data_IF_377423989190
#
_entry.id   IF_377423989190
#
_cell.length_a   1.000
_cell.length_b   1.000
_cell.length_c   1.000
_cell.angle_alpha   90.00
_cell.angle_beta   90.00
_cell.angle_gamma   90.00
#
_symmetry.space_group_name_H-M   'P 1'
#
loop_
_entity.id
_entity.type
_entity.pdbx_description
1 polymer ?
#
# COMPACT_ATOMS: atom_id res chain seq x y z
N UNK A 1 21.16 -47.92 -37.19
CA UNK A 1 19.86 -48.22 -36.85
C UNK A 1 19.68 -48.27 -35.53
N UNK A 2 20.07 -49.29 -34.55
CA UNK A 2 20.40 -49.36 -33.12
C UNK A 2 20.29 -48.14 -32.29
N UNK A 3 21.90 -47.77 -32.74
CA UNK A 3 22.63 -46.42 -32.03
C UNK A 3 21.80 -45.43 -31.94
N UNK A 4 21.18 -45.06 -33.10
CA UNK A 4 20.34 -43.81 -33.02
C UNK A 4 19.33 -43.83 -32.46
N UNK A 5 18.41 -45.36 -31.97
CA UNK A 5 17.36 -45.23 -31.22
C UNK A 5 17.85 -44.84 -30.13
N UNK A 6 19.39 -45.58 -29.65
CA UNK A 6 19.67 -45.34 -28.02
C UNK A 6 19.86 -44.23 -28.13
N UNK A 7 20.27 -43.54 -28.87
CA UNK A 7 20.60 -42.10 -28.76
C UNK A 7 19.82 -40.94 -28.36
N UNK A 8 18.63 -41.33 -29.38
CA UNK A 8 17.19 -40.74 -29.61
C UNK A 8 16.39 -40.59 -28.25
N UNK A 9 16.55 -42.36 -27.84
CA UNK A 9 16.36 -42.24 -26.16
C UNK A 9 16.52 -41.88 -24.91
N UNK A 10 17.78 -41.77 -25.23
CA UNK A 10 19.05 -40.81 -24.09
C UNK A 10 18.61 -39.37 -23.95
N UNK A 11 18.50 -38.68 -25.40
CA UNK A 11 17.90 -36.93 -25.67
C UNK A 11 16.41 -37.22 -24.78
N UNK A 12 15.65 -38.24 -25.15
CA UNK A 12 14.56 -38.22 -24.66
C UNK A 12 14.13 -37.99 -23.22
N UNK A 13 15.17 -38.65 -22.43
CA UNK A 13 15.42 -38.70 -21.32
C UNK A 13 15.62 -37.58 -20.40
N UNK A 14 16.97 -36.83 -21.03
CA UNK A 14 17.42 -35.82 -20.84
C UNK A 14 16.50 -34.86 -20.53
N UNK A 15 15.01 -34.43 -21.76
CA UNK A 15 14.66 -33.30 -22.07
C UNK A 15 13.33 -33.79 -20.88
N UNK A 16 13.12 -34.33 -20.32
CA UNK A 16 11.89 -35.29 -19.32
C UNK A 16 12.61 -34.27 -17.81
N UNK A 17 14.07 -34.29 -18.05
CA UNK A 17 14.43 -34.04 -16.05
C UNK A 17 14.49 -32.07 -16.26
N UNK A 18 14.19 -31.43 -17.19
CA UNK A 18 14.87 -30.23 -16.99
C UNK A 18 12.94 -29.34 -17.06
N UNK A 19 12.52 -29.25 -15.89
CA UNK A 19 11.70 -28.62 -16.05
C UNK A 19 10.75 -28.27 -14.13
N UNK A 20 11.57 -28.60 -13.33
CA UNK A 20 11.76 -28.26 -12.25
C UNK A 20 11.67 -26.61 -11.68
N UNK A 21 11.80 -26.11 -12.18
CA UNK A 21 11.65 -24.37 -11.44
C UNK A 21 10.83 -24.36 -10.15
N UNK A 22 11.84 -24.72 -9.40
CA UNK A 22 10.65 -24.37 -7.79
C UNK A 22 10.38 -23.09 -8.35
N UNK A 23 8.89 -23.10 -8.07
CA UNK A 23 8.01 -21.73 -8.28
C UNK A 23 8.76 -20.48 -7.43
N UNK A 24 9.16 -19.44 -7.76
CA UNK A 24 9.71 -18.48 -7.37
C UNK A 24 9.34 -18.26 -5.78
N UNK A 25 9.69 -18.02 -4.67
CA UNK A 25 9.04 -18.10 -3.05
C UNK A 25 8.11 -17.46 -2.73
N UNK A 26 7.22 -17.63 -3.11
CA UNK A 26 5.73 -16.79 -2.73
C UNK A 26 5.83 -16.47 -0.89
N UNK A 27 5.37 -15.60 -0.92
CA UNK A 27 5.09 -14.92 1.04
C UNK A 27 3.31 -15.33 1.50
N UNK A 28 3.94 -16.06 2.27
CA UNK A 28 2.25 -16.99 2.49
C UNK A 28 2.18 -16.32 3.96
N UNK A 29 1.05 -16.02 3.75
CA UNK A 29 1.00 -15.11 4.62
C UNK A 29 -0.40 -15.48 6.04
N UNK A 30 -1.19 -16.40 4.90
CA UNK A 30 -2.13 -17.54 6.07
C UNK A 30 -2.24 -18.49 4.84
N UNK A 31 -1.91 -19.89 5.63
CA UNK A 31 -2.09 -21.06 4.89
C UNK A 31 -3.29 -21.97 6.09
N UNK A 32 -4.38 -21.92 4.54
CA UNK A 32 -5.07 -23.30 5.68
C UNK A 32 -5.96 -22.87 6.73
N UNK A 33 -6.04 -21.45 6.67
CA UNK A 33 -7.06 -21.19 7.97
C UNK A 33 -6.16 -20.69 8.56
N UNK A 34 -4.82 -20.90 8.89
CA UNK A 34 -4.20 -20.66 10.22
C UNK A 34 -2.70 -19.78 9.32
N UNK A 35 -2.25 -18.26 10.45
CA UNK A 35 -1.56 -17.92 10.67
C UNK A 35 -0.33 -17.75 11.65
N UNK A 36 1.18 -17.66 11.11
CA UNK A 36 2.14 -17.07 11.79
C UNK A 36 2.90 -15.89 12.01
N UNK A 37 2.38 -15.30 10.37
CA UNK A 37 2.64 -13.65 10.32
C UNK A 37 2.30 -12.94 11.28
N UNK A 38 3.57 -11.94 11.71
CA UNK A 38 2.99 -10.69 12.30
C UNK A 38 3.18 -9.26 11.38
N UNK A 39 2.26 -8.38 11.92
CA UNK A 39 2.69 -7.07 11.44
C UNK A 39 4.19 -6.22 12.33
N UNK A 40 5.18 -6.63 11.52
CA UNK A 40 6.27 -5.42 12.39
C UNK A 40 5.93 -4.57 11.73
N UNK A 41 5.85 -3.09 12.89
CA UNK A 41 6.51 -2.00 12.46
C UNK A 41 7.80 -1.42 13.29
N UNK A 42 8.95 -0.99 12.15
CA UNK A 42 10.19 -0.54 11.88
C UNK A 42 10.36 0.59 12.80
N UNK A 43 9.20 1.54 12.43
CA UNK A 43 9.29 2.84 13.59
C UNK A 43 7.76 3.45 13.98
N UNK A 44 7.52 3.18 14.72
CA UNK A 44 6.38 3.55 15.94
C UNK A 44 5.55 5.17 15.39
N UNK A 45 5.56 5.32 14.20
CA UNK A 45 4.77 6.37 13.87
C UNK A 45 3.36 6.58 13.51
N UNK A 46 2.84 7.97 13.71
CA UNK A 46 1.22 7.59 13.08
C UNK A 46 0.79 6.78 12.26
N UNK A 47 1.71 7.17 10.80
CA UNK A 47 1.36 7.09 9.54
C UNK A 47 1.43 5.02 9.67
N UNK A 48 2.55 4.95 10.12
CA UNK A 48 2.91 3.37 10.12
C UNK A 48 1.94 2.52 10.47
N UNK A 49 1.44 3.34 12.17
CA UNK A 49 0.15 2.71 12.78
C UNK A 49 -0.96 2.79 12.01
N UNK A 50 -1.39 3.59 11.41
CA UNK A 50 -3.03 3.77 10.34
C UNK A 50 -2.46 2.87 9.38
N UNK A 51 -1.50 2.33 8.99
CA UNK A 51 -1.17 1.43 7.65
C UNK A 51 -1.02 0.40 8.16
N UNK A 52 -0.51 -0.28 9.49
CA UNK A 52 -0.62 -1.74 9.94
C UNK A 52 -1.77 -1.89 10.29
N UNK A 53 -2.83 -1.04 10.95
CA UNK A 53 -4.54 -1.40 11.15
C UNK A 53 -5.31 -1.60 10.35
N UNK A 54 -5.07 -1.02 9.15
CA UNK A 54 -5.58 -1.09 7.72
C UNK A 54 -5.24 -2.59 7.42
N UNK A 55 -4.15 -2.93 6.95
CA UNK A 55 -3.93 -3.98 6.67
C UNK A 55 -4.55 -5.23 7.44
N UNK A 56 -3.89 -5.34 8.56
CA UNK A 56 -4.68 -6.03 10.03
C UNK A 56 -6.09 -5.84 9.62
N UNK A 57 -7.01 -5.15 9.32
CA UNK A 57 -8.69 -5.07 9.53
C UNK A 57 -8.77 -6.11 8.00
N UNK A 58 -8.63 -5.46 6.84
CA UNK A 58 -8.53 -5.94 6.06
C UNK A 58 -7.85 -7.79 5.12
N UNK A 59 -6.83 -7.95 5.96
CA UNK A 59 -6.58 -9.43 6.55
C UNK A 59 -7.28 -10.42 7.13
N UNK A 60 -7.82 -9.67 8.45
CA UNK A 60 -8.56 -10.10 9.20
C UNK A 60 -9.73 -10.68 8.57
N UNK A 61 -10.50 -9.43 7.81
CA UNK A 61 -11.91 -9.82 7.21
C UNK A 61 -12.05 -10.85 5.78
N UNK A 62 -10.19 -11.13 4.96
CA UNK A 62 -10.38 -11.69 3.80
C UNK A 62 -10.00 -13.55 4.32
N UNK A 63 -9.35 -13.57 5.82
CA UNK A 63 -9.04 -14.70 6.09
C UNK A 63 -9.50 -15.39 7.58
N UNK A 64 -10.02 -14.42 8.33
CA UNK A 64 -10.44 -14.74 9.58
C UNK A 64 -9.82 -15.13 10.66
N UNK A 65 -8.26 -14.84 10.07
CA UNK A 65 -6.97 -14.82 11.16
C UNK A 65 -6.80 -13.28 11.55
N UNK A 66 -6.13 -13.51 12.69
CA UNK A 66 -5.64 -12.17 13.67
C UNK A 66 -4.23 -12.01 13.22
N UNK A 67 -3.25 -10.91 12.76
CA UNK A 67 -2.15 -11.01 12.48
C UNK A 67 -1.77 -9.82 13.75
N UNK A 68 -0.91 -10.33 14.93
CA UNK A 68 -0.33 -9.81 16.05
C UNK A 68 0.08 -8.30 14.87
N UNK A 69 0.36 -7.19 15.62
CA UNK A 69 1.20 -5.99 15.31
C UNK A 69 2.16 -5.68 16.11
N UNK A 70 3.15 -5.62 15.97
CA UNK A 70 4.79 -5.96 17.36
C UNK A 70 5.36 -4.40 16.45
N UNK A 71 6.35 -3.85 17.85
CA UNK A 71 7.20 -2.87 17.47
C UNK A 71 8.73 -3.23 17.49
N UNK A 72 9.81 -2.63 16.50
CA UNK A 72 11.04 -3.09 16.60
C UNK A 72 11.84 -4.76 17.14
N UNK A 73 10.84 -5.90 16.05
CA UNK A 73 11.04 -7.03 16.49
C UNK A 73 12.04 -7.69 15.10
N UNK A 74 12.93 -8.56 15.30
CA UNK A 74 13.32 -8.87 13.92
C UNK A 74 12.42 -9.44 13.40
N UNK A 75 12.07 -9.41 12.15
CA UNK A 75 11.46 -10.25 10.68
C UNK A 75 11.98 -11.66 10.53
N UNK A 76 11.39 -12.16 10.27
CA UNK A 76 11.54 -14.16 9.99
C UNK A 76 10.37 -13.88 8.59
N UNK A 77 11.18 -14.92 7.57
CA UNK A 77 10.24 -15.62 6.82
C UNK A 77 8.60 -15.69 6.88
N UNK A 78 7.83 -14.90 6.22
CA UNK A 78 6.16 -14.95 6.20
C UNK A 78 5.64 -13.54 7.11
N UNK A 79 6.54 -12.96 7.61
CA UNK A 79 6.53 -11.49 8.30
C UNK A 79 6.08 -10.77 7.58
N UNK A 80 5.70 -9.52 7.97
CA UNK A 80 5.10 -8.26 7.07
C UNK A 80 6.11 -7.25 8.12
N UNK A 81 6.73 -6.16 7.01
CA UNK A 81 7.46 -5.19 7.72
C UNK A 81 6.51 -4.00 7.38
N UNK A 82 6.64 -3.11 8.18
CA UNK A 82 5.86 -1.46 7.42
C UNK A 82 7.15 -0.41 8.34
N UNK A 83 7.14 0.36 6.98
CA UNK A 83 8.81 1.37 8.02
C UNK A 83 8.22 2.22 6.86
N UNK A 84 9.14 3.21 7.55
CA UNK A 84 9.00 4.82 7.16
C UNK A 84 10.36 5.18 6.34
N UNK A 85 11.45 4.08 6.29
CA UNK A 85 12.33 4.30 5.91
C UNK A 85 12.10 3.50 4.61
N UNK A 86 12.42 4.22 3.04
CA UNK A 86 12.49 3.90 2.06
C UNK A 86 13.23 4.00 1.45
N UNK A 87 13.56 2.82 0.33
CA UNK A 87 15.05 2.68 -0.67
C UNK A 87 15.12 3.90 -1.87
N UNK A 88 16.04 4.17 -2.23
CA UNK A 88 16.37 5.08 -3.15
C UNK A 88 15.23 5.31 -4.33
N UNK A 89 14.56 6.42 -4.94
CA UNK A 89 13.88 6.51 -5.85
C UNK A 89 12.19 6.69 -5.55
N UNK A 90 11.70 5.91 -3.72
CA UNK A 90 10.87 6.58 -3.47
C UNK A 90 10.39 8.14 -2.93
N UNK A 91 9.96 9.03 -3.54
CA UNK A 91 9.53 10.33 -3.70
C UNK A 91 8.70 10.72 -2.15
N UNK A 92 7.70 12.05 -2.18
CA UNK A 92 6.93 12.28 -1.09
C UNK A 92 5.77 11.59 -1.54
N UNK A 93 5.38 11.20 -0.69
CA UNK A 93 4.03 10.17 -0.91
C UNK A 93 3.86 8.68 -1.70
N UNK A 94 5.65 8.59 -2.44
CA UNK A 94 5.79 6.98 -2.83
C UNK A 94 6.00 6.29 -1.65
N UNK A 95 5.93 4.89 -2.40
CA UNK A 95 6.39 3.92 -1.69
C UNK A 95 7.08 2.77 -2.17
N UNK A 96 7.66 1.56 -1.79
CA UNK A 96 8.31 0.71 -2.37
C UNK A 96 7.45 -0.58 -1.46
N UNK A 97 6.77 -1.74 -2.24
CA UNK A 97 6.77 -3.16 -2.13
C UNK A 97 7.63 -3.73 -2.37
N UNK A 98 7.34 -4.98 -1.72
CA UNK A 98 8.91 -6.01 -1.98
C UNK A 98 8.49 -7.28 -0.82
N UNK A 99 8.58 -8.38 -2.01
CA UNK A 99 8.07 -9.49 -0.93
C UNK A 99 9.87 -10.84 -0.99
N UNK A 100 10.81 -10.01 -1.33
CA UNK A 100 12.26 -10.67 -1.72
C UNK A 100 12.36 -11.18 0.01
N UNK A 101 13.29 -12.39 0.22
CA UNK A 101 13.35 -13.01 1.06
C UNK A 101 12.01 -13.91 1.66
N UNK A 102 11.07 -13.74 1.00
CA UNK A 102 10.09 -14.42 1.94
C UNK A 102 9.58 -13.56 3.13
N UNK A 103 9.74 -12.34 3.07
CA UNK A 103 9.14 -11.02 3.78
C UNK A 103 8.43 -9.86 3.03
N UNK A 104 7.11 -9.86 3.41
CA UNK A 104 6.47 -8.99 3.00
C UNK A 104 7.17 -7.69 3.46
N UNK A 105 7.19 -6.32 2.73
CA UNK A 105 8.00 -5.04 3.03
C UNK A 105 7.05 -3.96 2.59
N UNK A 106 6.94 -3.37 3.17
CA UNK A 106 6.06 -1.83 2.67
C UNK A 106 6.89 -0.91 3.89
N UNK A 107 7.05 -0.07 2.66
CA UNK A 107 8.06 1.41 3.07
C UNK A 107 7.35 2.29 2.55
N UNK A 108 7.29 3.71 3.04
CA UNK A 108 6.78 4.91 2.61
C UNK A 108 7.64 6.67 2.90
N UNK A 109 7.16 7.44 2.07
CA UNK A 109 7.35 8.77 2.60
C UNK A 109 6.40 9.27 2.78
N UNK A 110 6.54 10.13 4.16
CA UNK A 110 4.97 11.03 4.10
C UNK A 110 3.30 9.69 4.35
N UNK A 111 2.42 9.97 3.62
CA UNK A 111 1.24 9.12 3.58
C UNK A 111 1.71 7.84 2.94
N UNK A 112 2.96 7.65 1.53
CA UNK A 112 3.37 6.58 1.20
C UNK A 112 3.21 5.37 1.48
N UNK A 113 3.04 5.05 2.63
CA UNK A 113 3.19 3.89 3.59
C UNK A 113 1.89 3.11 3.79
N UNK A 114 0.64 4.03 4.16
CA UNK A 114 -0.58 3.41 3.34
C UNK A 114 -1.08 3.04 2.29
N UNK A 115 -0.41 4.20 1.41
CA UNK A 115 -1.02 3.84 0.06
C UNK A 115 -0.30 2.76 -0.57
N UNK A 116 0.58 2.27 0.11
CA UNK A 116 1.77 0.44 -0.27
C UNK A 116 0.62 -0.25 0.28
N UNK A 117 -0.09 -0.40 1.57
CA UNK A 117 -1.05 -0.97 2.06
C UNK A 117 -2.15 -1.19 1.02
N UNK A 118 -3.15 -0.10 1.12
CA UNK A 118 -3.56 0.17 -0.34
C UNK A 118 -4.11 -0.46 -1.41
N UNK A 119 -2.45 0.03 -2.42
CA UNK A 119 -1.87 -0.86 -3.37
C UNK A 119 -2.03 -2.61 -3.38
N UNK A 120 -1.19 -2.72 -2.31
CA UNK A 120 -1.13 -4.67 -2.35
C UNK A 120 -2.68 -5.05 -1.80
N UNK A 121 -3.37 -4.12 -1.21
CA UNK A 121 -5.24 -4.53 -1.09
C UNK A 121 -5.88 -4.73 -1.87
N UNK A 122 -5.79 -3.73 -3.27
CA UNK A 122 -6.61 -3.85 -4.65
C UNK A 122 -5.81 -4.51 -5.37
N UNK A 123 -4.17 -4.68 -5.61
CA UNK A 123 -3.88 -5.22 -7.08
C UNK A 123 -3.45 -6.40 -6.61
N UNK A 124 -3.47 -7.18 -5.05
CA UNK A 124 -3.03 -7.90 -4.64
C UNK A 124 -3.79 -9.36 -4.31
N UNK A 125 -4.59 -8.56 -3.50
CA UNK A 125 -5.28 -9.22 -2.63
C UNK A 125 -7.20 -9.11 -2.79
N UNK A 126 -7.21 -8.31 -4.43
CA UNK A 126 -9.01 -8.25 -4.59
C UNK A 126 -9.69 -7.28 -3.94
N UNK A 127 -9.42 -6.56 -3.14
CA UNK A 127 -10.06 -6.02 -2.29
C UNK A 127 -10.38 -4.60 -3.26
N UNK A 128 -11.95 -4.25 -3.31
CA UNK A 128 -12.36 -2.86 -4.59
C UNK A 128 -13.27 -2.04 -3.01
N UNK A 129 -12.83 -0.57 -3.19
CA UNK A 129 -13.36 0.15 -2.29
C UNK A 129 -14.30 1.02 -3.10
N UNK A 130 -15.43 0.87 -3.27
CA UNK A 130 -16.27 1.94 -4.15
C UNK A 130 -16.77 3.56 -3.66
N UNK A 131 -16.97 2.91 -2.14
CA UNK A 131 -17.58 4.92 -1.63
C UNK A 131 -17.70 4.39 -0.29
N UNK A 132 -18.20 5.63 0.76
CA UNK A 132 -18.20 5.08 1.94
C UNK A 132 -18.69 3.82 2.55
N UNK A 133 -17.80 3.26 3.39
CA UNK A 133 -18.12 1.59 4.01
C UNK A 133 -18.30 0.67 2.95
N UNK A 134 -18.39 1.05 1.80
CA UNK A 134 -18.70 -0.04 0.63
C UNK A 134 -17.73 -0.90 0.17
N UNK A 135 -17.49 -1.70 -0.20
CA UNK A 135 -16.17 -2.74 -0.32
C UNK A 135 -16.48 -4.16 -0.42
N UNK A 136 -15.75 -4.52 -1.78
CA UNK A 136 -16.00 -5.86 -1.22
C UNK A 136 -14.67 -6.72 -1.74
N UNK A 137 -14.27 -8.18 -0.86
CA UNK A 137 -13.09 -8.83 -1.32
C UNK A 137 -13.90 -10.54 -1.13
N UNK A 138 -12.70 -11.10 -1.34
CA UNK A 138 -12.97 -12.64 -1.85
C UNK A 138 -12.49 -13.44 -0.58
N UNK A 139 -12.81 -14.17 0.09
CA UNK A 139 -12.67 -14.70 1.69
C UNK A 139 -11.78 -15.84 1.31
N UNK A 140 -10.51 -15.97 1.94
CA UNK A 140 -9.66 -17.05 1.58
C UNK A 140 -9.16 -17.35 2.60
N UNK A 141 -8.84 -19.18 2.52
CA UNK A 141 -8.02 -19.34 4.15
C UNK A 141 -6.48 -19.80 4.15
N UNK A 142 -6.11 -19.11 2.35
CA UNK A 142 -4.68 -19.24 2.39
C UNK A 142 -4.76 -17.56 1.38
N UNK A 143 -3.55 -17.09 1.96
CA UNK A 143 -3.07 -15.56 1.89
C UNK A 143 -1.93 -15.79 1.16
N UNK A 144 -1.38 -15.73 -0.25
CA UNK A 144 0.10 -16.26 -0.95
C UNK A 144 0.22 -14.96 -1.67
N UNK A 145 1.39 -14.18 -1.67
CA UNK A 145 1.92 -12.97 -2.48
C UNK A 145 2.70 -13.54 -3.20
N UNK A 146 2.76 -13.40 -4.45
CA UNK A 146 3.74 -13.61 -5.28
C UNK A 146 4.80 -13.13 -4.95
N UNK A 147 6.00 -13.02 -5.94
CA UNK A 147 7.23 -11.61 -5.96
C UNK A 147 6.84 -10.36 -6.42
N UNK A 148 6.76 -9.44 -5.57
CA UNK A 148 6.88 -8.27 -5.53
C UNK A 148 8.18 -7.15 -5.48
N UNK A 149 8.47 -6.64 -6.80
CA UNK A 149 9.70 -5.28 -6.43
C UNK A 149 8.68 -4.30 -7.32
N UNK A 150 8.25 -3.37 -6.31
CA UNK A 150 7.25 -2.37 -6.97
C UNK A 150 8.11 -0.99 -6.37
N UNK A 151 8.05 0.07 -7.04
CA UNK A 151 8.69 1.19 -6.48
C UNK A 151 6.77 2.13 -7.16
N UNK A 152 6.00 3.05 -6.38
CA UNK A 152 5.24 3.66 -6.85
C UNK A 152 5.06 5.05 -6.22
N UNK A 153 5.45 6.48 -7.60
CA UNK A 153 5.51 7.65 -6.65
C UNK A 153 4.08 8.63 -7.46
N UNK A 154 3.62 8.80 -6.55
CA UNK A 154 2.21 10.50 -6.97
C UNK A 154 2.75 11.06 -8.14
N UNK A 155 2.10 11.22 -9.34
CA UNK A 155 2.29 11.87 -9.92
C UNK A 155 1.74 13.14 -9.95
N UNK A 156 1.12 13.58 -8.80
CA UNK A 156 -0.70 14.46 -8.31
C UNK A 156 0.43 14.74 -7.14
N UNK A 157 0.70 15.80 -6.25
CA UNK A 157 0.92 16.15 -4.72
C UNK A 157 -0.09 16.07 -4.03
N UNK A 158 -1.02 16.87 -4.49
CA UNK A 158 -2.45 17.22 -4.13
C UNK A 158 -3.20 16.54 -4.59
N UNK A 159 -4.10 15.74 -3.89
CA UNK A 159 -5.22 15.24 -4.52
C UNK A 159 -6.18 15.54 -3.28
N UNK A 160 -7.61 15.84 -4.01
CA UNK A 160 -8.83 15.93 -3.26
C UNK A 160 -10.10 15.38 -3.32
N UNK A 161 -11.20 15.60 -3.24
CA UNK A 161 -12.37 16.02 -3.52
C UNK A 161 -13.28 16.31 -2.33
N UNK A 162 -14.66 16.47 -3.35
CA UNK A 162 -15.45 17.62 -2.41
C UNK A 162 -16.91 16.57 -1.83
N UNK A 163 -16.76 14.91 -1.84
CA UNK A 163 -17.13 13.78 -1.50
C UNK A 163 -17.46 13.79 -0.01
N UNK A 164 -18.61 13.77 0.68
CA UNK A 164 -18.99 14.11 2.34
C UNK A 164 -18.38 12.51 2.71
N UNK A 165 -18.49 11.73 1.91
CA UNK A 165 -17.19 10.02 2.91
C UNK A 165 -16.18 10.52 3.13
N UNK A 166 -15.69 11.40 3.12
CA UNK A 166 -14.13 11.70 3.83
C UNK A 166 -13.96 11.86 5.68
N UNK A 167 -15.46 12.81 5.33
CA UNK A 167 -15.83 13.18 6.92
C UNK A 167 -16.10 12.23 8.10
N UNK A 168 -16.79 10.88 7.31
CA UNK A 168 -17.59 10.03 7.94
C UNK A 168 -16.87 8.55 7.79
N UNK A 169 -15.95 8.54 7.08
CA UNK A 169 -14.93 7.57 6.60
C UNK A 169 -13.76 7.45 6.31
N UNK A 170 -12.67 7.22 6.90
CA UNK A 170 -11.05 7.61 6.81
C UNK A 170 -10.88 7.13 6.18
N UNK A 171 -10.87 5.61 6.13
CA UNK A 171 -10.97 4.43 4.96
C UNK A 171 -10.91 5.13 3.38
N UNK A 172 -12.21 5.52 3.16
CA UNK A 172 -12.39 6.18 1.76
C UNK A 172 -11.01 6.89 1.61
N UNK A 173 -10.85 8.22 2.44
CA UNK A 173 -9.73 9.10 2.36
C UNK A 173 -8.61 8.34 2.05
N UNK A 174 -8.06 7.49 2.74
CA UNK A 174 -7.01 6.33 2.36
C UNK A 174 -6.89 5.55 1.03
N UNK A 175 -7.88 5.01 1.20
CA UNK A 175 -8.05 4.59 -0.12
C UNK A 175 -8.04 4.70 -1.67
N UNK A 176 -8.56 6.15 -1.90
CA UNK A 176 -8.71 6.95 -2.84
C UNK A 176 -7.29 7.85 -2.62
N UNK A 177 -6.23 8.15 -1.94
CA UNK A 177 -5.06 8.54 -1.61
C UNK A 177 -5.54 10.16 -1.26
N UNK A 178 -6.64 10.57 -0.70
CA UNK A 178 -7.40 11.79 -0.52
C UNK A 178 -6.18 12.43 0.49
N UNK A 179 -6.10 14.00 0.16
CA UNK A 179 -5.67 14.97 1.34
C UNK A 179 -6.68 16.15 1.35
N UNK A 180 -6.68 16.17 3.17
CA UNK A 180 -7.98 17.67 2.98
C UNK A 180 -6.85 18.74 3.22
N UNK A 181 -7.84 20.35 3.08
CA UNK A 181 -6.88 21.25 2.52
C UNK A 181 -6.38 21.63 4.22
N UNK A 182 -6.76 21.38 5.38
CA UNK A 182 -6.04 21.82 6.67
C UNK A 182 -4.90 21.06 6.85
N UNK A 183 -4.68 19.79 6.04
CA UNK A 183 -3.16 19.12 6.04
C UNK A 183 -2.34 19.75 5.61
N UNK A 184 -2.47 20.70 4.21
CA UNK A 184 -1.50 21.28 3.39
C UNK A 184 -1.52 22.51 3.01
N UNK A 185 -2.69 23.53 3.00
CA UNK A 185 -2.61 25.00 3.38
C UNK A 185 -2.51 25.58 4.92
N UNK A 186 -2.00 26.13 4.94
CA UNK A 186 -1.65 26.93 6.27
C UNK A 186 -2.73 27.62 7.21
N UNK A 187 -3.11 27.18 7.91
CA UNK A 187 -3.91 27.76 8.58
C UNK A 187 -5.25 28.71 7.96
N UNK A 188 -6.05 27.87 7.36
CA UNK A 188 -7.48 28.00 6.98
C UNK A 188 -7.01 29.06 5.73
N UNK A 189 -6.47 29.02 5.40
CA UNK A 189 -5.74 30.16 3.87
C UNK A 189 -5.59 28.35 2.67
N UNK A 190 -7.01 28.22 2.89
CA UNK A 190 -7.53 27.58 1.65
C UNK A 190 -8.78 27.88 1.35
N UNK A 191 -8.72 28.06 -0.35
CA UNK A 191 -9.84 29.26 -1.09
C UNK A 191 -10.36 30.45 -0.37
N UNK A 192 -10.68 31.42 -1.17
CA UNK A 192 -11.39 32.43 -0.53
C UNK A 192 -10.49 33.28 0.71
N UNK A 193 -8.86 33.33 -0.12
CA UNK A 193 -8.10 33.59 0.65
C UNK A 193 -7.66 35.25 0.95
N UNK A 194 -8.27 35.77 -0.51
CA UNK A 194 -7.79 36.96 -1.16
C UNK A 194 -8.25 38.21 0.32
N UNK A 195 -9.53 38.49 0.43
CA UNK A 195 -10.08 39.52 2.05
C UNK A 195 -9.28 38.85 3.12
N UNK A 196 -8.58 37.88 3.43
CA UNK A 196 -7.76 37.83 4.67
C UNK A 196 -6.60 38.41 4.41
N UNK A 197 -5.95 37.76 3.41
CA UNK A 197 -4.42 38.25 3.39
C UNK A 197 -4.56 40.16 3.13
N UNK A 198 -5.66 41.16 1.94
CA UNK A 198 -6.19 41.83 1.84
C UNK A 198 -6.99 42.44 1.85
N UNK A 199 -7.75 42.62 3.50
CA UNK A 199 -9.15 42.97 3.54
C UNK A 199 -9.39 44.09 2.86
N UNK A 200 -10.65 44.10 2.10
CA UNK A 200 -11.49 44.98 1.52
C UNK A 200 -11.47 46.12 2.35
N UNK A 201 -11.75 45.70 3.63
CA UNK A 201 -11.81 47.27 4.55
C UNK A 201 -11.14 47.92 4.63
N UNK A 202 -9.58 47.09 4.47
CA UNK A 202 -8.08 48.30 5.15
C UNK A 202 -8.01 48.90 3.52
N UNK A 203 -7.93 47.76 2.30
CA UNK A 203 -7.46 48.32 1.18
C UNK A 203 -8.46 49.05 0.08
N UNK A 204 -9.33 48.46 0.04
CA UNK A 204 -10.58 48.93 -0.64
C UNK A 204 -10.73 50.19 -1.27
N UNK A 205 -10.76 51.38 -0.18
CA UNK A 205 -10.65 52.52 -0.62
C UNK A 205 -9.52 53.11 -1.41
N UNK A 206 -8.29 52.65 -1.16
CA UNK A 206 -7.11 53.11 -1.50
C UNK A 206 -6.67 52.55 -2.85
N UNK A 207 -7.18 51.09 -3.29
CA UNK A 207 -6.58 49.94 -4.09
C UNK A 207 -7.54 49.06 -4.61
N UNK A 208 -9.09 50.25 -4.78
CA UNK A 208 -9.84 49.09 -5.52
C UNK A 208 -9.33 48.37 -6.51
N UNK A 209 -8.48 48.22 -7.44
CA UNK A 209 -7.60 47.85 -8.37
C UNK A 209 -8.12 46.03 -8.12
N UNK A 210 -7.50 46.00 -6.78
CA UNK A 210 -6.99 44.97 -6.24
C UNK A 210 -8.58 44.08 -5.96
N UNK A 211 -9.68 44.18 -6.04
CA UNK A 211 -11.10 43.96 -5.80
C UNK A 211 -12.19 43.64 -6.85
N UNK A 212 -11.58 43.82 -8.24
CA UNK A 212 -12.22 44.13 -9.55
C UNK A 212 -12.26 43.45 -10.16
#
# INVERSE_FOLDING_TARGET
MRIIRRIIFQLLCLLGACCYIPATAQVVLVDNGKTKSRIILSENDQINQISANLFQLFLQRISGCTFPIVKGQNAKKGDIIISSKTPAGVTEDGFSLSTKDGILRISGSGNGTVYGVVTLLEQYLGVDYWGENEYSFNPAKTIELPLIDKIDNPAFRYRQTQCYAIRTDSIYKWWNRLEEPNEVFAAGYWVHTFDKLLPASVYGKDHPEYYS
#
